data_IF_671857251429
#
_entry.id   IF_671857251429
#
_cell.length_a   1.000
_cell.length_b   1.000
_cell.length_c   1.000
_cell.angle_alpha   90.00
_cell.angle_beta   90.00
_cell.angle_gamma   90.00
#
_symmetry.space_group_name_H-M   'P 1'
#
loop_
_entity.id
_entity.type
_entity.pdbx_description
1 polymer ?
#
# COMPACT_ATOMS: atom_id res chain seq x y z
N UNK A 1 -12.31 39.27 5.35
CA UNK A 1 -11.72 38.12 6.01
C UNK A 1 -12.42 36.97 5.27
N UNK A 2 -13.21 36.20 4.49
CA UNK A 2 -13.47 35.26 4.12
C UNK A 2 -12.49 35.20 2.62
N UNK A 3 -12.40 36.46 1.75
CA UNK A 3 -11.34 36.71 0.54
C UNK A 3 -10.04 36.58 1.01
N UNK A 4 -9.73 37.02 2.67
CA UNK A 4 -8.07 37.07 3.14
C UNK A 4 -7.94 35.36 3.33
N UNK A 5 -8.85 34.63 3.70
CA UNK A 5 -8.71 33.12 3.72
C UNK A 5 -8.42 32.34 2.71
N UNK A 6 -9.76 33.09 1.63
CA UNK A 6 -9.25 32.14 0.30
C UNK A 6 -7.86 32.82 -0.06
N UNK A 7 -7.64 33.66 0.28
CA UNK A 7 -5.79 34.25 -0.45
C UNK A 7 -4.63 33.56 0.60
N UNK A 8 -5.31 33.15 1.35
CA UNK A 8 -4.19 32.28 2.59
C UNK A 8 -3.95 31.07 2.03
N UNK A 9 -5.50 30.57 1.84
CA UNK A 9 -5.65 28.88 0.92
C UNK A 9 -5.04 28.68 -0.63
N UNK A 10 -4.42 30.01 -1.37
CA UNK A 10 -4.11 30.20 -2.66
C UNK A 10 -2.48 30.23 -2.53
N UNK A 11 -1.84 30.57 -1.27
CA UNK A 11 -0.33 30.87 -1.35
C UNK A 11 -0.01 29.63 -0.95
N UNK A 12 0.00 28.52 -1.40
CA UNK A 12 0.76 27.41 -1.44
C UNK A 12 2.21 27.17 -1.71
N UNK A 13 3.02 27.62 -0.62
CA UNK A 13 4.20 27.50 -1.30
C UNK A 13 4.97 27.00 -2.19
N UNK A 14 5.53 28.14 -3.25
CA UNK A 14 6.20 27.16 -4.62
C UNK A 14 6.65 26.00 -4.17
N UNK A 15 6.78 24.98 -4.48
CA UNK A 15 7.23 23.62 -3.88
C UNK A 15 8.68 23.92 -4.23
N UNK A 16 10.01 23.69 -3.92
CA UNK A 16 10.80 23.06 -4.49
C UNK A 16 11.20 22.23 -5.02
N UNK A 17 11.06 22.23 -6.52
CA UNK A 17 11.32 21.12 -7.16
C UNK A 17 12.29 19.93 -7.60
N UNK A 18 13.04 20.76 -6.62
CA UNK A 18 14.87 20.28 -6.84
C UNK A 18 14.47 19.53 -5.52
N UNK A 19 14.45 20.03 -4.58
CA UNK A 19 14.25 19.19 -3.39
C UNK A 19 13.50 17.70 -3.50
N UNK A 20 12.41 17.72 -3.71
CA UNK A 20 11.89 17.19 -4.26
C UNK A 20 12.43 15.90 -5.08
N UNK A 21 13.36 16.38 -5.95
CA UNK A 21 13.23 15.09 -7.05
C UNK A 21 14.63 14.59 -6.67
N UNK A 22 15.46 15.17 -5.55
CA UNK A 22 16.46 14.69 -4.73
C UNK A 22 15.75 13.39 -3.68
N UNK A 23 14.67 13.63 -2.90
CA UNK A 23 14.12 12.86 -1.93
C UNK A 23 13.71 11.53 -3.47
N UNK A 24 13.03 12.14 -4.14
CA UNK A 24 12.25 11.09 -5.30
C UNK A 24 13.74 10.19 -5.61
N UNK A 25 14.45 10.73 -6.22
CA UNK A 25 16.54 9.56 -6.42
C UNK A 25 16.58 8.86 -5.63
N UNK A 26 16.54 9.44 -4.32
CA UNK A 26 17.21 8.63 -3.43
C UNK A 26 16.38 7.65 -3.15
N UNK A 27 15.26 7.65 -2.57
CA UNK A 27 14.01 6.68 -2.12
C UNK A 27 13.97 6.04 -3.26
N UNK A 28 14.03 6.50 -4.92
CA UNK A 28 13.69 5.74 -6.05
C UNK A 28 14.96 4.76 -5.92
N UNK A 29 16.38 4.88 -5.56
CA UNK A 29 17.47 3.89 -5.39
C UNK A 29 17.44 2.76 -4.16
N UNK A 30 16.73 3.36 -2.83
CA UNK A 30 17.07 2.41 -1.81
C UNK A 30 15.94 1.29 -2.55
N UNK A 31 14.11 2.07 -2.61
CA UNK A 31 13.40 1.09 -3.18
C UNK A 31 13.46 0.17 -4.14
N UNK A 32 14.51 0.61 -5.24
CA UNK A 32 14.39 -0.17 -6.57
C UNK A 32 15.23 -1.45 -5.52
N UNK A 33 16.22 -1.46 -5.22
CA UNK A 33 17.04 -2.59 -4.24
C UNK A 33 16.19 -3.62 -3.39
N UNK A 34 15.10 -3.05 -3.19
CA UNK A 34 14.18 -3.72 -1.83
C UNK A 34 13.45 -4.26 -2.78
N UNK A 35 12.33 -3.76 -3.67
CA UNK A 35 11.35 -4.04 -4.77
C UNK A 35 11.10 -4.99 -6.07
N UNK A 36 12.80 -4.82 -6.45
CA UNK A 36 13.30 -5.13 -7.53
C UNK A 36 14.09 -6.69 -7.67
N UNK A 37 14.96 -6.57 -6.42
CA UNK A 37 15.94 -7.58 -6.04
C UNK A 37 15.14 -9.16 -6.23
N UNK A 38 14.06 -9.24 -5.38
CA UNK A 38 13.45 -10.44 -4.95
C UNK A 38 12.41 -11.09 -6.62
N UNK A 39 12.11 -10.12 -8.09
CA UNK A 39 12.24 -10.17 -8.99
C UNK A 39 13.08 -11.06 -10.14
N UNK A 40 14.31 -10.09 -9.95
CA UNK A 40 14.93 -10.37 -10.68
C UNK A 40 15.93 -12.15 -10.43
N UNK A 41 16.17 -11.91 -9.12
CA UNK A 41 16.35 -13.05 -8.32
C UNK A 41 15.51 -14.72 -9.34
N UNK A 42 14.53 -14.84 -8.74
CA UNK A 42 13.20 -15.60 -9.59
C UNK A 42 13.35 -15.90 -10.74
N UNK A 43 13.43 -14.61 -11.68
CA UNK A 43 13.56 -14.75 -13.36
C UNK A 43 14.44 -15.11 -13.95
N UNK A 44 15.99 -14.80 -13.22
CA UNK A 44 17.12 -15.26 -13.79
C UNK A 44 17.48 -16.58 -13.31
N UNK A 45 17.11 -16.97 -12.28
CA UNK A 45 17.24 -18.23 -11.60
C UNK A 45 16.19 -19.79 -12.91
N UNK A 46 15.05 -19.15 -12.97
CA UNK A 46 14.23 -19.77 -13.67
C UNK A 46 15.05 -20.49 -14.85
N UNK A 47 15.54 -19.62 -15.51
CA UNK A 47 15.17 -19.40 -17.11
C UNK A 47 17.42 -19.71 -17.18
N UNK A 48 17.65 -19.86 -15.92
CA UNK A 48 19.42 -20.49 -16.19
C UNK A 48 19.79 -22.36 -15.87
N UNK A 49 19.97 -22.83 -16.77
CA UNK A 49 20.30 -24.36 -16.65
C UNK A 49 21.20 -24.56 -15.52
N UNK A 50 21.40 -24.20 -14.71
CA UNK A 50 21.23 -24.08 -13.17
C UNK A 50 19.99 -24.67 -12.30
N UNK A 51 19.11 -23.92 -12.66
CA UNK A 51 17.25 -24.30 -11.91
C UNK A 51 17.38 -25.78 -11.56
N UNK A 52 18.07 -26.96 -12.34
CA UNK A 52 17.59 -28.28 -12.16
C UNK A 52 18.55 -28.54 -10.50
N UNK A 53 19.22 -27.90 -9.87
CA UNK A 53 19.51 -28.37 -8.28
C UNK A 53 19.65 -27.01 -7.73
N UNK A 54 18.71 -27.39 -6.65
CA UNK A 54 18.68 -27.06 -5.21
C UNK A 54 18.17 -25.36 -4.95
N UNK A 55 18.00 -24.66 -5.56
CA UNK A 55 17.40 -23.32 -5.11
C UNK A 55 15.67 -23.83 -4.42
N UNK A 56 15.78 -24.20 -3.12
CA UNK A 56 14.40 -24.00 -2.45
C UNK A 56 14.28 -22.84 -1.89
N UNK A 57 12.51 -22.51 -2.06
CA UNK A 57 12.00 -21.15 -1.98
C UNK A 57 12.68 -20.47 -0.88
N UNK A 58 13.06 -20.93 0.36
CA UNK A 58 13.05 -20.88 1.62
C UNK A 58 14.95 -19.98 1.46
N UNK A 59 15.82 -20.72 0.77
CA UNK A 59 17.07 -19.71 -0.05
C UNK A 59 16.85 -18.83 -0.86
N UNK A 60 16.20 -18.52 -1.53
CA UNK A 60 15.78 -17.44 -2.34
C UNK A 60 15.38 -16.43 -1.29
N UNK A 61 14.25 -16.52 -0.16
CA UNK A 61 14.01 -15.66 0.61
C UNK A 61 14.95 -15.07 1.28
N UNK A 62 16.30 -16.03 2.11
CA UNK A 62 16.83 -15.48 3.05
C UNK A 62 18.24 -15.13 2.17
N UNK A 63 17.98 -15.43 0.75
CA UNK A 63 19.59 -14.51 -0.01
C UNK A 63 19.37 -13.16 -0.15
N UNK A 64 17.46 -12.68 -0.67
CA UNK A 64 17.02 -10.99 -0.60
C UNK A 64 17.29 -10.87 0.16
N UNK A 65 16.69 -11.38 1.14
CA UNK A 65 16.65 -10.66 2.63
C UNK A 65 18.01 -10.14 3.19
N UNK A 66 19.27 -10.88 3.14
CA UNK A 66 20.82 -10.05 3.24
C UNK A 66 20.76 -9.25 2.72
N UNK A 67 20.52 -9.04 0.76
CA UNK A 67 21.11 -7.89 -0.04
C UNK A 67 19.74 -6.61 0.71
N UNK A 68 18.91 -7.12 0.78
CA UNK A 68 17.75 -5.88 1.16
C UNK A 68 17.60 -5.11 2.61
N UNK A 69 18.34 -6.07 3.04
CA UNK A 69 18.28 -5.58 4.68
C UNK A 69 18.99 -4.19 4.66
N UNK A 70 20.85 -3.73 4.47
CA UNK A 70 21.64 -3.03 4.47
C UNK A 70 20.35 -1.60 3.87
N UNK A 71 20.31 -1.97 2.79
CA UNK A 71 19.57 -1.44 2.01
C UNK A 71 18.43 0.11 3.07
N UNK A 72 17.76 -1.24 3.53
CA UNK A 72 16.51 -0.85 4.56
C UNK A 72 17.08 0.18 5.53
N UNK A 73 18.48 -0.55 6.26
CA UNK A 73 19.24 0.39 7.46
C UNK A 73 19.34 1.42 7.05
N UNK A 74 19.67 1.17 5.96
CA UNK A 74 20.86 2.72 5.30
C UNK A 74 19.53 3.73 5.35
N UNK A 75 18.65 3.20 4.44
CA UNK A 75 17.44 4.37 4.46
C UNK A 75 16.48 5.10 5.77
N UNK A 76 16.56 3.86 6.78
CA UNK A 76 16.56 4.22 7.96
C UNK A 76 18.03 5.28 9.08
N UNK A 77 18.99 5.04 8.93
CA UNK A 77 19.82 6.04 8.88
C UNK A 77 19.71 7.83 8.60
N UNK A 78 19.53 7.30 6.69
CA UNK A 78 18.83 8.64 6.45
C UNK A 78 17.79 9.16 7.13
N UNK A 79 16.82 8.80 7.21
CA UNK A 79 15.59 9.01 8.06
C UNK A 79 16.20 9.59 9.27
N UNK A 80 16.89 9.40 10.41
CA UNK A 80 16.95 9.65 11.22
C UNK A 80 18.09 11.20 11.05
N UNK A 81 19.04 11.19 9.73
CA UNK A 81 19.15 12.37 9.77
C UNK A 81 18.41 13.25 9.46
N UNK A 82 17.22 13.19 8.73
CA UNK A 82 16.31 14.21 8.29
C UNK A 82 15.45 14.45 9.98
N UNK A 83 15.55 13.81 11.03
CA UNK A 83 14.48 14.25 12.21
C UNK A 83 15.85 15.44 12.95
N UNK A 84 16.90 15.41 12.05
CA UNK A 84 18.04 16.42 12.92
C UNK A 84 18.21 17.80 12.08
N UNK A 85 17.02 17.45 10.71
CA UNK A 85 16.93 18.62 9.58
C UNK A 85 15.89 20.05 10.41
N UNK A 86 15.94 21.30 10.55
CA UNK A 86 15.12 22.32 10.59
C UNK A 86 13.67 21.78 10.12
N UNK A 87 12.54 21.38 10.39
CA UNK A 87 11.23 21.06 9.69
C UNK A 87 10.59 22.38 10.80
N UNK A 88 9.36 22.87 9.96
CA UNK A 88 8.26 23.64 9.53
C UNK A 88 7.26 22.91 10.80
N UNK A 89 7.51 21.95 10.69
CA UNK A 89 6.40 20.68 11.27
C UNK A 89 6.55 20.60 12.68
N UNK A 90 5.23 20.95 14.09
CA UNK A 90 5.99 20.63 15.11
C UNK A 90 5.11 19.56 15.51
N UNK A 91 5.91 18.62 16.18
CA UNK A 91 5.62 17.08 16.19
C UNK A 91 5.05 16.92 17.67
N UNK A 92 3.27 16.61 17.29
CA UNK A 92 2.31 16.35 18.12
C UNK A 92 2.22 14.63 18.84
N UNK A 93 3.41 14.67 19.65
CA UNK A 93 3.40 13.60 20.69
C UNK A 93 2.12 12.40 21.30
N UNK A 94 1.41 13.48 21.54
CA UNK A 94 -0.31 13.69 21.93
C UNK A 94 -1.62 12.23 21.17
N UNK A 95 -0.69 12.19 20.15
CA UNK A 95 -1.81 11.98 18.75
C UNK A 95 -2.23 10.71 19.18
N UNK A 96 -3.62 9.81 19.28
CA UNK A 96 -3.71 8.41 19.57
C UNK A 96 -3.44 7.87 18.74
N UNK A 97 -3.11 8.44 16.89
CA UNK A 97 -2.52 7.25 16.41
C UNK A 97 -1.00 7.30 16.41
N UNK A 98 -0.46 8.40 16.89
CA UNK A 98 1.09 8.00 17.54
C UNK A 98 1.41 6.83 18.28
N UNK A 99 0.75 7.29 19.74
CA UNK A 99 0.72 6.15 20.75
C UNK A 99 0.51 4.90 20.51
N UNK A 100 -0.73 4.44 19.28
CA UNK A 100 -0.87 3.40 18.80
C UNK A 100 0.30 2.41 18.16
N UNK A 101 0.52 3.73 16.99
CA UNK A 101 1.79 2.94 16.18
C UNK A 101 2.70 2.36 17.25
N UNK A 102 3.57 3.27 18.17
CA UNK A 102 4.30 2.77 19.35
C UNK A 102 4.35 1.84 19.58
N UNK A 103 2.56 1.78 20.28
CA UNK A 103 2.35 0.79 21.40
C UNK A 103 2.35 -0.90 20.24
N UNK A 104 2.14 -0.62 19.24
CA UNK A 104 2.55 -1.54 18.10
C UNK A 104 3.80 -2.41 17.64
N UNK A 105 4.65 -1.03 17.66
CA UNK A 105 6.27 -1.76 17.64
C UNK A 105 6.65 -1.96 18.70
N UNK A 106 6.54 -1.33 20.00
CA UNK A 106 6.71 -2.70 21.15
C UNK A 106 6.35 -3.56 21.11
N UNK A 107 5.00 -3.73 20.97
CA UNK A 107 4.12 -5.03 20.92
C UNK A 107 4.87 -6.12 20.27
N UNK A 108 5.85 -5.54 19.04
CA UNK A 108 6.15 -6.03 17.99
C UNK A 108 7.58 -6.85 18.72
N UNK A 109 8.47 -5.60 18.71
CA UNK A 109 9.79 -6.04 19.13
C UNK A 109 9.23 -6.68 20.66
N UNK A 110 8.74 -6.84 21.53
CA UNK A 110 8.02 -7.27 22.64
C UNK A 110 8.10 -8.92 22.42
N UNK A 111 7.82 -9.45 21.31
CA UNK A 111 7.36 -10.55 20.49
C UNK A 111 8.44 -11.67 20.22
N UNK A 112 9.79 -11.08 20.48
CA UNK A 112 11.10 -11.28 20.84
C UNK A 112 11.09 -13.09 21.75
N UNK A 113 10.39 -12.18 22.62
CA UNK A 113 10.15 -13.17 23.90
C UNK A 113 9.45 -14.41 24.35
N UNK A 114 8.59 -14.05 23.47
CA UNK A 114 7.26 -15.83 23.26
C UNK A 114 8.01 -16.72 22.12
N UNK A 115 8.87 -15.37 21.38
CA UNK A 115 9.05 -16.24 19.77
C UNK A 115 9.45 -17.60 19.75
N UNK A 116 9.06 -18.48 18.66
CA UNK A 116 9.89 -19.67 18.44
C UNK A 116 10.77 -19.52 17.56
N UNK A 117 11.81 -18.30 17.42
CA UNK A 117 12.68 -18.16 16.51
C UNK A 117 12.89 -16.49 17.20
N UNK A 118 13.40 -16.35 18.32
CA UNK A 118 13.91 -15.02 19.00
C UNK A 118 14.95 -13.93 18.26
N UNK A 119 15.86 -15.06 17.83
CA UNK A 119 16.96 -14.36 16.79
C UNK A 119 15.97 -13.63 15.97
N UNK A 120 15.41 -14.55 14.97
CA UNK A 120 15.04 -14.11 13.53
C UNK A 120 14.07 -12.58 14.17
N UNK A 121 13.02 -12.73 15.26
CA UNK A 121 12.18 -12.11 15.52
C UNK A 121 12.64 -10.69 15.71
N UNK A 122 13.93 -10.56 16.33
CA UNK A 122 14.61 -9.25 17.07
C UNK A 122 15.40 -8.76 15.78
N UNK A 123 16.26 -9.46 14.96
CA UNK A 123 16.79 -8.86 13.75
C UNK A 123 15.66 -8.32 12.64
N UNK A 124 14.27 -9.36 12.28
CA UNK A 124 13.66 -8.76 11.78
C UNK A 124 12.76 -7.27 12.03
N UNK A 125 13.05 -7.30 13.56
CA UNK A 125 12.13 -6.19 14.03
C UNK A 125 12.85 -4.68 13.84
N UNK A 126 14.39 -5.09 14.37
CA UNK A 126 15.67 -4.40 13.94
C UNK A 126 15.69 -3.91 12.69
N UNK A 127 15.65 -4.30 11.32
CA UNK A 127 14.87 -3.57 10.29
C UNK A 127 13.79 -2.87 10.43
N UNK A 128 12.40 -3.48 10.62
CA UNK A 128 11.56 -2.44 11.03
C UNK A 128 11.13 -1.13 11.56
N UNK A 129 12.24 -1.05 12.89
CA UNK A 129 12.36 0.58 13.24
C UNK A 129 13.38 1.12 12.62
N UNK A 130 14.48 0.94 11.56
CA UNK A 130 15.20 1.30 10.88
C UNK A 130 13.97 1.84 9.36
N UNK A 131 13.42 1.39 9.26
CA UNK A 131 12.25 0.80 8.11
C UNK A 131 11.14 2.87 8.37
N UNK A 132 10.83 2.23 9.85
CA UNK A 132 9.92 2.77 10.28
C UNK A 132 10.44 4.31 10.59
N UNK A 133 11.87 4.27 10.69
CA UNK A 133 12.36 5.90 11.20
C UNK A 133 12.52 6.46 9.87
N UNK A 134 13.00 5.54 8.59
CA UNK A 134 13.04 6.16 7.66
C UNK A 134 11.62 7.18 6.86
N UNK A 135 10.83 6.23 7.03
CA UNK A 135 9.17 6.91 7.20
C UNK A 135 8.84 8.47 7.89
N UNK A 136 9.39 8.12 9.24
CA UNK A 136 9.15 9.09 10.42
C UNK A 136 10.02 10.58 10.00
N UNK A 137 11.21 10.55 9.16
CA UNK A 137 12.39 11.57 9.00
C UNK A 137 11.34 11.90 7.68
N UNK A 138 11.07 11.60 6.60
CA UNK A 138 9.98 11.78 5.45
C UNK A 138 9.08 12.65 6.14
N UNK A 139 8.00 12.03 6.70
CA UNK A 139 6.73 12.47 7.24
C UNK A 139 6.98 13.72 7.87
N UNK A 140 7.95 13.98 8.45
CA UNK A 140 8.24 15.46 9.36
C UNK A 140 8.81 16.60 8.05
N UNK A 141 9.68 16.32 7.14
CA UNK A 141 10.40 17.00 6.14
C UNK A 141 9.10 17.21 4.74
N UNK A 142 8.01 16.55 4.88
CA UNK A 142 7.49 16.64 3.77
C UNK A 142 5.78 16.85 3.86
N UNK A 143 5.31 17.54 3.35
CA UNK A 143 3.58 17.82 3.35
C UNK A 143 3.16 16.03 2.95
N UNK A 144 1.69 16.13 2.93
CA UNK A 144 1.27 15.01 2.40
C UNK A 144 1.15 15.12 1.05
N UNK A 145 0.65 16.35 0.21
CA UNK A 145 0.94 17.11 -1.02
C UNK A 145 2.04 16.49 -1.53
N UNK A 146 3.58 16.94 -0.92
CA UNK A 146 5.25 16.28 -1.81
C UNK A 146 4.76 15.17 -1.41
N UNK A 147 4.50 13.97 -0.38
CA UNK A 147 4.82 12.97 -1.11
C UNK A 147 3.97 12.16 -1.62
N UNK A 148 2.91 12.92 -2.09
CA UNK A 148 2.16 12.57 -2.90
C UNK A 148 2.71 12.67 -4.22
N UNK A 149 4.01 13.56 -4.63
CA UNK A 149 4.42 13.91 -5.29
C UNK A 149 5.81 13.37 -5.92
N UNK A 150 6.28 13.30 -4.84
CA UNK A 150 7.45 11.94 -4.52
C UNK A 150 7.32 10.85 -4.97
N UNK A 151 6.20 10.17 -4.41
CA UNK A 151 5.68 8.65 -4.49
C UNK A 151 5.23 8.32 -6.10
N UNK A 152 4.30 9.90 -6.58
CA UNK A 152 4.03 9.30 -7.90
C UNK A 152 4.78 9.34 -8.91
N UNK A 153 6.61 10.20 -8.64
CA UNK A 153 7.78 9.72 -9.44
C UNK A 153 8.36 9.21 -9.66
N UNK A 154 8.45 8.06 -8.25
CA UNK A 154 9.37 6.97 -7.71
C UNK A 154 7.95 5.76 -8.59
N UNK A 155 6.73 6.07 -8.86
CA UNK A 155 5.81 5.02 -8.88
C UNK A 155 5.86 4.90 -10.75
N UNK A 156 6.04 6.07 -11.57
CA UNK A 156 5.83 6.08 -12.94
C UNK A 156 7.35 5.77 -13.23
N UNK A 157 8.27 6.24 -12.55
CA UNK A 157 10.04 5.91 -12.78
C UNK A 157 9.46 4.24 -13.01
N UNK A 158 9.36 3.65 -11.89
CA UNK A 158 9.58 2.10 -11.94
C UNK A 158 8.45 1.46 -13.25
N UNK A 159 7.60 2.41 -13.20
CA UNK A 159 6.11 1.61 -14.75
C UNK A 159 7.17 1.96 -15.80
N UNK A 160 7.93 2.84 -15.46
CA UNK A 160 8.92 3.58 -17.01
C UNK A 160 9.37 2.50 -17.37
N UNK A 161 10.20 2.43 -16.27
CA UNK A 161 11.78 1.04 -16.67
C UNK A 161 11.34 -0.07 -17.13
N UNK A 162 10.20 -0.67 -16.20
CA UNK A 162 9.59 -1.85 -16.29
C UNK A 162 9.17 -1.80 -17.90
N UNK A 163 8.55 -1.32 -18.50
CA UNK A 163 7.87 -0.84 -20.31
C UNK A 163 9.40 -1.03 -20.45
N UNK A 164 10.35 -0.29 -20.45
CA UNK A 164 11.50 0.22 -21.17
C UNK A 164 12.60 -1.74 -21.15
N UNK A 165 12.26 -2.03 -20.05
CA UNK A 165 12.88 -3.81 -19.42
C UNK A 165 11.84 -4.34 -20.65
N UNK A 166 10.93 -4.36 -20.54
CA UNK A 166 10.15 -5.73 -21.21
C UNK A 166 10.44 -5.38 -23.07
N UNK A 167 10.68 -4.24 -23.69
CA UNK A 167 10.99 -3.60 -24.90
C UNK A 167 11.84 -4.35 -25.56
N UNK A 168 13.10 -4.29 -24.24
CA UNK A 168 15.00 -4.37 -24.30
C UNK A 168 14.56 -6.13 -24.70
N UNK A 169 13.98 -6.04 -24.17
CA UNK A 169 14.35 -8.09 -23.66
C UNK A 169 13.36 -9.12 -24.56
N UNK A 170 12.53 -7.85 -25.33
CA UNK A 170 11.38 -8.34 -26.55
C UNK A 170 10.19 -9.40 -26.04
N UNK A 171 9.90 -8.69 -24.65
CA UNK A 171 8.58 -9.40 -23.86
C UNK A 171 7.63 -8.77 -24.08
N UNK A 172 7.45 -7.42 -24.62
CA UNK A 172 6.59 -6.21 -24.47
C UNK A 172 5.78 -6.72 -25.79
N UNK A 173 4.89 -7.75 -25.22
CA UNK A 173 3.67 -7.97 -26.46
C UNK A 173 2.10 -7.95 -25.73
N UNK A 174 1.22 -6.70 -25.67
CA UNK A 174 0.73 -6.47 -25.23
C UNK A 174 -0.92 -6.63 -26.54
N UNK A 175 -0.64 -7.08 -27.32
CA UNK A 175 -1.66 -7.49 -27.97
C UNK A 175 -1.70 -9.53 -27.85
N UNK A 176 -0.73 -10.02 -27.59
CA UNK A 176 -1.42 -11.75 -26.96
C UNK A 176 -2.13 -11.62 -25.75
N UNK A 177 -3.32 -12.68 -26.09
CA UNK A 177 -3.92 -13.24 -24.55
C UNK A 177 -3.61 -13.34 -23.66
N UNK A 178 -2.59 -13.64 -23.54
CA UNK A 178 -1.50 -15.14 -22.45
C UNK A 178 -0.31 -13.41 -22.04
N UNK A 179 -0.04 -12.38 -22.80
CA UNK A 179 0.41 -11.25 -22.16
C UNK A 179 0.14 -10.67 -20.59
N UNK A 180 0.82 -10.58 -20.00
CA UNK A 180 1.30 -9.67 -18.42
C UNK A 180 2.23 -8.89 -18.37
N UNK A 181 2.09 -7.66 -17.85
CA UNK A 181 3.18 -6.99 -17.69
C UNK A 181 3.82 -7.16 -16.84
N UNK A 182 4.87 -7.56 -16.22
CA UNK A 182 5.26 -8.02 -15.54
C UNK A 182 6.65 -6.78 -14.95
N UNK A 183 7.02 -6.04 -15.99
CA UNK A 183 8.63 -5.45 -15.96
C UNK A 183 9.38 -5.21 -15.37
N UNK A 184 10.26 -4.76 -14.21
CA UNK A 184 11.15 -5.03 -13.26
C UNK A 184 10.67 -5.36 -11.64
N UNK A 185 9.96 -6.04 -11.67
CA UNK A 185 9.06 -6.62 -10.58
C UNK A 185 7.41 -6.97 -10.26
N UNK A 186 7.23 -7.62 -9.22
CA UNK A 186 5.90 -8.73 -9.34
C UNK A 186 4.97 -7.87 -9.83
N UNK A 187 4.29 -8.26 -10.94
CA UNK A 187 3.16 -7.65 -11.55
C UNK A 187 1.95 -6.50 -10.57
N UNK A 188 1.51 -7.52 -9.14
CA UNK A 188 1.00 -7.13 -8.12
C UNK A 188 1.36 -5.86 -7.47
N UNK A 189 2.82 -5.62 -7.41
CA UNK A 189 3.65 -4.40 -7.42
C UNK A 189 3.19 -3.42 -7.96
N UNK A 190 3.69 -3.48 -9.66
CA UNK A 190 3.22 -2.91 -10.97
C UNK A 190 2.15 -2.21 -10.45
N UNK A 191 0.95 -2.95 -10.33
CA UNK A 191 -0.41 -2.52 -10.18
C UNK A 191 -0.64 -2.08 -9.04
N UNK A 192 0.15 -1.97 -8.06
CA UNK A 192 -0.15 -0.99 -6.63
C UNK A 192 0.34 0.20 -6.73
N UNK A 193 1.72 0.62 -7.75
CA UNK A 193 2.00 1.94 -8.29
C UNK A 193 0.84 2.59 -9.03
N UNK A 194 0.58 1.96 -10.06
CA UNK A 194 -0.53 2.52 -10.92
C UNK A 194 -1.60 2.73 -9.95
N UNK A 195 -1.82 2.07 -9.25
CA UNK A 195 -3.70 2.50 -8.63
C UNK A 195 -2.96 3.96 -7.34
N UNK A 196 -1.96 3.99 -6.61
CA UNK A 196 -1.41 5.21 -5.88
C UNK A 196 -1.36 6.16 -6.99
N UNK A 197 -0.42 6.28 -8.18
CA UNK A 197 -0.93 7.48 -9.37
C UNK A 197 -2.59 8.04 -9.26
N UNK A 198 -3.38 6.89 -9.42
CA UNK A 198 -4.25 7.04 -10.20
C UNK A 198 -5.46 7.57 -8.64
N UNK A 199 -5.19 7.19 -7.91
CA UNK A 199 -5.62 8.03 -6.65
C UNK A 199 -5.35 9.34 -6.19
N UNK A 200 -3.93 9.48 -6.40
CA UNK A 200 -3.56 11.30 -6.54
C UNK A 200 -3.99 11.72 -7.54
N UNK A 201 -3.63 11.23 -8.82
CA UNK A 201 -4.57 11.93 -9.95
C UNK A 201 -6.07 12.26 -9.43
N UNK A 202 -6.97 11.43 -9.04
CA UNK A 202 -8.75 11.57 -8.41
C UNK A 202 -8.45 12.92 -7.51
N UNK A 203 -7.59 12.84 -6.43
CA UNK A 203 -7.59 13.63 -5.11
C UNK A 203 -7.28 15.39 -5.54
N UNK A 204 -6.46 15.15 -6.59
CA UNK A 204 -5.49 16.57 -6.40
C UNK A 204 -5.97 17.43 -8.49
N UNK A 205 -6.90 16.59 -8.98
CA UNK A 205 -7.14 17.44 -10.30
C UNK A 205 -7.59 18.10 -9.69
N UNK A 206 -7.44 19.82 -10.83
CA UNK A 206 -8.83 20.74 -10.29
C UNK A 206 -8.11 21.56 -9.37
N UNK A 207 -7.08 21.19 -8.25
CA UNK A 207 -6.37 21.65 -7.54
C UNK A 207 -5.51 22.81 -7.90
N UNK A 208 -4.92 22.09 -8.68
CA UNK A 208 -3.90 23.07 -9.35
C UNK A 208 -3.64 23.04 -10.81
N UNK A 209 -3.91 23.94 -11.43
CA UNK A 209 -4.86 23.91 -13.11
C UNK A 209 -3.15 23.90 -14.19
N UNK A 210 -2.22 24.07 -13.44
CA UNK A 210 -0.57 24.18 -13.99
C UNK A 210 -0.20 22.21 -13.76
N UNK A 211 -0.93 21.55 -13.14
CA UNK A 211 -0.59 20.12 -13.06
C UNK A 211 -1.89 19.16 -13.61
N UNK A 212 -3.02 19.66 -14.14
CA UNK A 212 -3.43 18.56 -14.60
C UNK A 212 -3.24 17.76 -15.39
N UNK A 213 -2.56 18.63 -16.98
CA UNK A 213 -2.35 17.27 -17.61
C UNK A 213 -1.60 16.77 -17.21
N UNK A 214 -0.05 16.73 -16.10
CA UNK A 214 0.11 15.36 -15.45
C UNK A 214 -0.29 14.84 -14.56
N UNK A 215 -1.22 14.81 -14.34
CA UNK A 215 -2.21 13.96 -13.27
C UNK A 215 -2.55 13.40 -14.37
N UNK A 216 -3.82 13.83 -15.52
CA UNK A 216 -4.24 13.22 -16.34
C UNK A 216 -3.26 11.55 -16.86
N UNK A 217 -1.91 12.66 -17.20
CA UNK A 217 -0.88 11.54 -17.92
C UNK A 217 -0.82 10.44 -17.12
N UNK A 218 -0.63 10.86 -15.19
CA UNK A 218 -0.39 9.48 -14.48
C UNK A 218 -1.69 8.41 -14.37
N UNK A 219 -2.47 9.09 -14.69
CA UNK A 219 -4.03 8.72 -14.35
C UNK A 219 -3.99 7.42 -15.50
N UNK A 220 -3.74 7.75 -16.63
CA UNK A 220 -3.70 7.12 -17.91
C UNK A 220 -2.73 5.82 -18.10
N UNK A 221 -1.32 6.29 -17.73
CA UNK A 221 -0.14 5.37 -17.33
C UNK A 221 -0.97 4.27 -16.28
N UNK A 222 -1.22 5.04 -14.52
CA UNK A 222 -1.81 3.82 -13.97
C UNK A 222 -2.47 3.35 -14.40
N UNK A 223 -4.24 3.29 -15.33
CA UNK A 223 -4.91 2.80 -15.83
C UNK A 223 -4.88 1.31 -16.61
N UNK A 224 -3.49 1.94 -17.31
CA UNK A 224 -3.09 0.71 -18.48
C UNK A 224 -2.23 0.60 -17.57
N UNK A 225 -1.42 0.53 -17.02
CA UNK A 225 -0.76 -0.78 -16.42
C UNK A 225 -1.52 -1.78 -15.05
N UNK A 226 -3.22 -0.95 -15.03
CA UNK A 226 -3.60 -1.58 -13.92
C UNK A 226 -4.38 -3.14 -14.41
N UNK A 227 -4.25 -2.80 -15.88
CA UNK A 227 -5.58 -3.91 -17.12
C UNK A 227 -4.21 -4.27 -17.51
N UNK A 228 -2.65 -4.24 -17.76
CA UNK A 228 -1.77 -5.08 -18.60
C UNK A 228 -1.25 -5.73 -17.13
N UNK A 229 -1.14 -5.01 -15.90
CA UNK A 229 -0.63 -6.49 -15.36
C UNK A 229 -1.25 -7.72 -14.26
N UNK A 230 -3.23 -7.21 -15.47
CA UNK A 230 -4.22 -8.55 -14.91
C UNK A 230 -4.03 -8.98 -13.42
N UNK A 231 -3.61 -8.08 -12.71
CA UNK A 231 -4.08 -8.08 -11.00
C UNK A 231 -5.17 -7.88 -10.94
N UNK A 232 -6.07 -8.75 -10.62
CA UNK A 232 -7.58 -9.29 -10.62
C UNK A 232 -7.87 -8.01 -8.90
N UNK A 233 -6.77 -8.39 -7.61
CA UNK A 233 -7.29 -8.27 -6.42
C UNK A 233 -6.46 -6.91 -6.62
N UNK A 234 -6.01 -5.98 -6.79
CA UNK A 234 -5.21 -5.10 -7.20
C UNK A 234 -6.37 -4.07 -7.92
N UNK A 235 -6.63 -4.67 -9.02
CA UNK A 235 -7.98 -3.60 -9.85
C UNK A 235 -9.46 -3.87 -8.51
N UNK A 236 -9.74 -4.50 -8.23
CA UNK A 236 -10.88 -4.80 -6.79
C UNK A 236 -10.57 -3.78 -5.72
N UNK A 237 -9.27 -3.93 -5.76
CA UNK A 237 -9.02 -2.82 -4.09
C UNK A 237 -9.33 -1.60 -4.78
N UNK A 238 -8.09 -1.14 -6.19
CA UNK A 238 -8.38 0.15 -6.62
C UNK A 238 -9.95 0.57 -6.73
N UNK A 239 -10.60 -0.13 -7.48
CA UNK A 239 -12.40 0.43 -7.46
C UNK A 239 -13.08 0.78 -6.50
N UNK A 240 -12.77 -0.20 -5.59
CA UNK A 240 -13.17 0.46 -4.12
C UNK A 240 -13.42 1.60 -3.83
N UNK A 241 -11.62 1.89 -3.74
CA UNK A 241 -10.99 2.66 -2.61
C UNK A 241 -11.30 3.92 -3.74
N UNK A 242 -11.27 3.66 -4.84
CA UNK A 242 -11.30 5.04 -6.17
C UNK A 242 -13.06 5.45 -5.73
N UNK A 243 -13.83 4.66 -5.78
CA UNK A 243 -15.02 4.86 -5.46
C UNK A 243 -15.40 5.30 -4.30
N UNK A 244 -15.08 4.98 -3.20
CA UNK A 244 -14.87 5.59 -1.98
C UNK A 244 -14.50 6.86 -1.76
N UNK A 245 -13.58 7.22 -2.24
CA UNK A 245 -12.18 8.49 -2.50
C UNK A 245 -13.05 9.53 -3.38
N UNK A 246 -13.88 9.02 -4.53
CA UNK A 246 -14.42 9.91 -5.50
C UNK A 246 -16.17 10.28 -4.47
N UNK A 247 -16.80 9.61 -3.96
CA UNK A 247 -17.71 10.04 -3.13
C UNK A 247 -17.52 10.63 -1.84
N UNK A 248 -15.80 10.62 -1.17
CA UNK A 248 -16.12 11.83 -0.23
C UNK A 248 -15.22 12.97 -0.69
N UNK A 249 -14.91 12.95 -1.89
CA UNK A 249 -14.19 14.47 -2.57
C UNK A 249 -15.40 15.33 -3.37
N UNK A 250 -16.64 14.64 -3.60
CA UNK A 250 -17.67 15.75 -3.86
C UNK A 250 -18.44 16.34 -2.73
N UNK A 251 -19.77 17.32 -3.20
CA UNK A 251 -20.26 18.24 -2.73
C UNK A 251 -21.84 17.51 -1.93
N UNK A 252 -21.94 17.91 -1.24
CA UNK A 252 -23.03 16.52 -0.44
C UNK A 252 -24.46 15.97 -1.76
N UNK A 253 -24.62 17.17 -2.43
CA UNK A 253 -26.05 16.91 -3.39
C UNK A 253 -25.71 16.67 -4.11
N UNK A 254 -23.93 16.41 -4.67
CA UNK A 254 -23.71 15.62 -6.13
C UNK A 254 -23.08 13.96 -5.31
N UNK A 255 -22.98 14.02 -4.06
CA UNK A 255 -22.59 12.68 -3.36
C UNK A 255 -24.29 11.65 -3.59
N UNK A 256 -25.35 12.01 -2.99
CA UNK A 256 -26.48 11.48 -3.45
C UNK A 256 -26.92 10.73 -4.12
N UNK A 257 -26.97 11.70 -5.12
CA UNK A 257 -26.66 11.39 -6.83
C UNK A 257 -25.81 10.32 -7.61
N UNK A 258 -24.57 10.47 -7.40
CA UNK A 258 -23.09 9.56 -6.98
C UNK A 258 -23.81 8.07 -6.59
N UNK A 259 -23.92 8.33 -4.98
CA UNK A 259 -24.51 6.58 -4.43
C UNK A 259 -25.67 5.99 -5.01
N UNK A 260 -26.66 7.17 -5.67
CA UNK A 260 -27.92 6.31 -6.04
C UNK A 260 -27.51 5.87 -7.19
N UNK A 261 -26.66 6.00 -8.40
CA UNK A 261 -26.26 5.57 -9.88
C UNK A 261 -25.28 4.72 -9.68
N UNK A 262 -24.88 4.35 -8.40
CA UNK A 262 -23.87 3.38 -7.96
C UNK A 262 -24.64 2.14 -7.67
N UNK A 263 -25.39 2.70 -6.80
CA UNK A 263 -26.31 1.37 -6.18
C UNK A 263 -27.73 0.84 -6.95
N UNK A 264 -28.02 1.91 -8.19
CA UNK A 264 -28.53 1.51 -9.37
C UNK A 264 -27.64 1.02 -10.31
N UNK A 265 -26.69 1.06 -10.88
CA UNK A 265 -25.64 0.21 -11.52
C UNK A 265 -25.67 -0.99 -10.38
N UNK A 266 -25.36 -1.43 -9.77
CA UNK A 266 -25.09 -2.45 -8.54
C UNK A 266 -26.33 -3.23 -9.31
N UNK A 267 -27.43 -2.83 -8.75
CA UNK A 267 -28.69 -3.61 -8.98
C UNK A 267 -28.71 -4.22 -10.28
N UNK A 268 -28.32 -3.08 -11.32
CA UNK A 268 -28.90 -3.95 -12.86
C UNK A 268 -27.85 -5.20 -13.04
N UNK A 269 -26.53 -4.80 -12.34
CA UNK A 269 -25.42 -5.94 -12.52
C UNK A 269 -26.10 -6.97 -11.85
N UNK A 270 -26.52 -7.13 -10.97
CA UNK A 270 -27.01 -7.99 -10.20
C UNK A 270 -27.96 -8.70 -10.64
N UNK A 271 -29.30 -7.79 -11.34
CA UNK A 271 -30.49 -8.32 -12.28
C UNK A 271 -29.80 -8.98 -13.58
N UNK A 272 -28.89 -8.32 -14.21
CA UNK A 272 -28.05 -8.76 -15.26
C UNK A 272 -27.56 -10.13 -15.17
N UNK A 273 -26.82 -10.50 -14.25
CA UNK A 273 -26.25 -12.10 -13.52
C UNK A 273 -27.04 -13.02 -13.22
N UNK A 274 -28.22 -12.38 -12.52
CA UNK A 274 -29.54 -13.57 -12.26
C UNK A 274 -30.28 -13.94 -13.24
N UNK A 275 -30.35 -12.59 -14.66
CA UNK A 275 -31.14 -13.35 -15.18
C UNK A 275 -30.32 -13.79 -16.59
N UNK A 276 -29.66 -13.38 -17.16
CA UNK A 276 -28.21 -13.95 -17.87
C UNK A 276 -28.24 -15.48 -17.72
N UNK A 277 -28.91 -15.94 -19.10
CA UNK A 277 -28.58 -17.66 -19.87
C UNK A 277 -27.09 -18.21 -19.24
N UNK A 278 -26.94 -19.28 -18.90
CA UNK A 278 -25.42 -20.20 -18.25
C UNK A 278 -24.18 -19.82 -19.38
N UNK A 279 -24.28 -19.37 -20.28
CA UNK A 279 -23.30 -19.57 -21.34
C UNK A 279 -22.85 -17.54 -21.23
N UNK A 280 -24.16 -16.88 -21.17
CA UNK A 280 -23.33 -15.36 -20.80
C UNK A 280 -22.74 -15.01 -19.42
N UNK A 281 -23.33 -15.70 -18.62
CA UNK A 281 -22.46 -16.08 -17.00
C UNK A 281 -21.09 -16.64 -17.42
N UNK A 282 -20.77 -17.76 -18.16
CA UNK A 282 -19.29 -17.79 -18.06
C UNK A 282 -18.92 -17.22 -18.79
N UNK A 283 -18.98 -16.52 -19.95
CA UNK A 283 -18.11 -15.56 -20.27
C UNK A 283 -18.27 -13.98 -20.00
N UNK A 284 -18.99 -13.93 -19.26
CA UNK A 284 -18.83 -12.99 -18.55
C UNK A 284 -17.85 -13.00 -17.14
N UNK A 285 -17.85 -14.54 -16.33
CA UNK A 285 -17.15 -15.43 -15.57
C UNK A 285 -15.24 -15.32 -16.60
N UNK A 286 -15.32 -15.45 -17.21
CA UNK A 286 -14.21 -15.33 -18.14
C UNK A 286 -13.12 -14.24 -18.48
N UNK A 287 -14.37 -13.17 -18.70
CA UNK A 287 -13.69 -12.09 -19.63
C UNK A 287 -13.40 -11.48 -17.77
N UNK A 288 -14.30 -11.78 -16.58
CA UNK A 288 -13.77 -11.13 -15.29
C UNK A 288 -12.42 -11.81 -14.67
N UNK A 289 -12.00 -12.90 -15.31
CA UNK A 289 -10.77 -13.87 -14.87
C UNK A 289 -9.62 -13.32 -15.67
N UNK A 290 -9.87 -12.47 -16.49
CA UNK A 290 -8.83 -11.83 -17.41
C UNK A 290 -8.06 -12.98 -17.96
N UNK A 291 -8.62 -14.24 -18.37
CA UNK A 291 -7.59 -15.69 -18.75
C UNK A 291 -7.20 -16.63 -18.20
N UNK A 292 -7.43 -16.00 -16.56
CA UNK A 292 -6.52 -16.92 -15.90
C UNK A 292 -8.03 -17.61 -15.06
N UNK A 293 -8.89 -18.49 -16.11
CA UNK A 293 -9.86 -19.32 -15.70
C UNK A 293 -9.28 -21.32 -14.80
N UNK A 294 -8.17 -21.29 -14.84
CA UNK A 294 -7.61 -22.21 -13.71
C UNK A 294 -7.80 -21.27 -12.82
N UNK A 295 -8.44 -22.39 -11.45
CA UNK A 295 -7.89 -22.13 -10.15
C UNK A 295 -8.99 -21.32 -8.99
N UNK A 296 -9.54 -20.65 -10.34
CA UNK A 296 -11.07 -19.41 -9.47
C UNK A 296 -11.48 -19.87 -8.69
N UNK A 297 -11.83 -20.70 -8.27
CA UNK A 297 -12.91 -21.51 -7.23
C UNK A 297 -12.12 -21.71 -5.91
N UNK A 298 -10.42 -21.62 -6.13
CA UNK A 298 -9.54 -21.81 -4.68
C UNK A 298 -9.10 -20.39 -4.72
N UNK A 299 -9.79 -18.94 -5.41
CA UNK A 299 -8.68 -18.03 -5.36
C UNK A 299 -7.03 -17.82 -5.82
N UNK A 300 -6.69 -19.00 -7.13
CA UNK A 300 -5.58 -19.01 -7.51
C UNK A 300 -4.61 -20.14 -6.42
N UNK A 301 -5.37 -21.24 -5.71
CA UNK A 301 -4.99 -21.92 -4.49
C UNK A 301 -4.74 -21.29 -2.83
N UNK A 302 -4.94 -20.14 -2.39
CA UNK A 302 -5.31 -19.14 -1.42
C UNK A 302 -6.01 -20.08 -0.78
N UNK A 303 -7.17 -20.32 -0.91
CA UNK A 303 -7.93 -20.90 -0.30
C UNK A 303 -7.35 -22.13 0.35
N UNK A 304 -7.04 -23.37 0.32
CA UNK A 304 -6.28 -24.65 0.78
C UNK A 304 -5.21 -24.02 2.21
N UNK A 305 -4.49 -23.03 1.10
CA UNK A 305 -3.45 -22.08 2.00
C UNK A 305 -3.75 -21.90 3.48
N UNK A 306 -4.99 -20.74 3.24
CA UNK A 306 -5.82 -20.18 4.70
C UNK A 306 -6.22 -21.29 5.34
N UNK A 307 -6.96 -22.37 5.27
CA UNK A 307 -7.96 -23.30 5.73
C UNK A 307 -6.02 -23.77 6.86
N UNK A 308 -4.84 -24.11 6.31
CA UNK A 308 -3.70 -24.94 6.68
C UNK A 308 -3.33 -23.51 7.93
N UNK A 309 -2.86 -22.02 7.72
CA UNK A 309 -2.63 -21.23 7.94
C UNK A 309 -3.59 -21.38 8.94
N UNK A 310 -4.98 -21.46 9.29
CA UNK A 310 -6.28 -21.61 10.16
C UNK A 310 -5.57 -22.02 11.41
N UNK A 311 -5.98 -23.63 10.82
CA UNK A 311 -5.10 -24.29 11.97
C UNK A 311 -3.56 -24.01 12.89
N UNK A 312 -2.66 -23.25 12.47
CA UNK A 312 -1.81 -22.76 12.81
C UNK A 312 -2.03 -21.67 13.84
N UNK A 313 -3.10 -20.75 13.57
CA UNK A 313 -3.57 -19.61 13.95
C UNK A 313 -4.48 -20.37 15.30
N UNK A 314 -5.25 -21.31 15.41
CA UNK A 314 -5.59 -21.66 16.51
C UNK A 314 -5.02 -22.36 17.66
N UNK A 315 -3.37 -22.97 17.20
CA UNK A 315 -2.68 -23.19 17.91
C UNK A 315 -1.67 -22.16 18.95
N UNK A 316 -1.85 -21.08 18.52
CA UNK A 316 -1.01 -19.67 18.75
C UNK A 316 -2.26 -18.66 18.77
N UNK A 317 -3.16 -18.57 19.25
CA UNK A 317 -4.25 -17.60 18.88
C UNK A 317 -4.11 -16.62 19.84
N UNK A 318 -3.41 -16.00 20.72
CA UNK A 318 -3.62 -14.62 21.09
C UNK A 318 -2.22 -14.16 21.07
N UNK A 319 -0.83 -14.36 21.03
CA UNK A 319 0.26 -14.04 20.67
C UNK A 319 1.09 -14.24 19.54
N UNK A 320 0.38 -14.75 18.91
CA UNK A 320 0.80 -15.87 17.55
C UNK A 320 2.52 -16.15 17.81
N UNK A 321 3.22 -16.48 16.78
CA UNK A 321 4.47 -17.26 16.67
C UNK A 321 5.66 -15.87 17.07
N UNK A 322 5.44 -15.05 16.58
CA UNK A 322 6.31 -13.59 17.21
C UNK A 322 6.75 -13.26 15.55
N UNK A 323 7.08 -11.59 15.41
CA UNK A 323 7.16 -11.24 14.75
C UNK A 323 8.27 -11.73 13.20
N UNK A 324 7.39 -11.95 12.41
CA UNK A 324 8.08 -12.94 11.33
C UNK A 324 8.83 -14.19 11.53
N UNK A 325 8.24 -14.66 12.73
CA UNK A 325 9.15 -16.13 13.34
C UNK A 325 8.36 -17.19 12.66
N UNK A 326 6.94 -16.87 12.01
CA UNK A 326 6.24 -18.59 11.91
C UNK A 326 6.66 -18.62 10.37
N UNK A 327 7.44 -18.03 9.31
CA UNK A 327 7.77 -18.27 8.03
C UNK A 327 9.13 -18.31 8.26
N UNK A 328 9.44 -19.58 8.85
CA UNK A 328 10.76 -20.18 8.47
C UNK A 328 10.76 -20.98 7.32
N UNK A 329 12.18 -21.65 7.26
CA UNK A 329 12.30 -22.33 6.44
C UNK A 329 11.52 -23.94 5.68
N UNK A 330 11.52 -24.39 7.27
CA UNK A 330 11.00 -25.82 7.49
C UNK A 330 9.06 -25.38 7.12
N UNK A 331 8.60 -24.50 7.41
CA UNK A 331 7.37 -24.25 7.07
C UNK A 331 7.07 -24.19 5.59
N UNK A 332 8.16 -22.95 4.85
CA UNK A 332 7.84 -22.24 4.02
C UNK A 332 8.06 -23.83 2.29
N UNK A 333 8.69 -24.70 3.37
CA UNK A 333 8.95 -25.58 1.86
C UNK A 333 7.87 -26.99 2.49
N UNK A 334 7.66 -27.12 3.68
CA UNK A 334 6.19 -27.98 4.26
C UNK A 334 4.82 -27.27 3.60
N UNK A 335 4.78 -26.15 3.20
CA UNK A 335 3.78 -25.38 2.69
C UNK A 335 3.58 -25.62 1.54
N UNK A 336 4.71 -25.18 0.46
CA UNK A 336 5.38 -25.23 -0.79
C UNK A 336 4.95 -26.29 -1.56
N UNK A 337 5.86 -27.70 -0.44
CA UNK A 337 5.57 -28.97 -1.16
C UNK A 337 4.16 -29.70 -1.21
N UNK A 338 3.67 -29.31 0.11
CA UNK A 338 1.96 -29.49 0.37
C UNK A 338 0.65 -29.32 -0.93
N UNK A 339 1.07 -27.77 -1.44
CA UNK A 339 0.31 -27.20 -2.03
C UNK A 339 0.75 -26.68 -3.17
N UNK A 340 1.88 -27.20 -3.68
CA UNK A 340 2.67 -27.46 -4.95
C UNK A 340 3.08 -26.35 -6.08
N UNK A 341 2.54 -25.34 -5.05
CA UNK A 341 3.36 -23.64 -5.63
C UNK A 341 3.95 -23.24 -4.41
N UNK A 342 5.66 -21.87 -4.83
CA UNK A 342 5.94 -21.37 -3.65
C UNK A 342 5.11 -20.37 -2.96
N UNK A 343 4.94 -21.05 -1.78
CA UNK A 343 4.28 -19.83 -0.81
C UNK A 343 5.43 -19.16 0.20
N UNK A 344 5.88 -18.17 -0.15
CA UNK A 344 6.69 -16.73 0.73
C UNK A 344 6.03 -16.66 1.96
N UNK A 345 4.68 -16.42 1.38
CA UNK A 345 3.73 -15.94 2.75
C UNK A 345 2.36 -16.10 3.14
N UNK A 346 1.49 -15.88 3.73
CA UNK A 346 -0.25 -16.00 3.65
C UNK A 346 -0.81 -15.44 2.51
N UNK A 347 -0.03 -14.27 1.54
CA UNK A 347 -1.22 -13.71 0.73
C UNK A 347 -2.54 -13.48 1.39
N UNK A 348 -2.77 -12.77 2.45
CA UNK A 348 -3.02 -12.25 3.19
C UNK A 348 -2.91 -11.65 4.26
N UNK A 349 -2.95 -10.12 4.70
CA UNK A 349 -2.28 -9.38 5.77
C UNK A 349 -2.90 -9.50 7.04
N UNK A 350 -3.91 -9.97 6.91
CA UNK A 350 -4.79 -10.20 8.30
C UNK A 350 -4.48 -11.41 8.85
N UNK A 351 -3.81 -12.30 8.21
CA UNK A 351 -3.30 -13.80 8.78
C UNK A 351 -2.11 -14.00 9.01
N UNK A 352 -1.44 -12.74 8.16
CA UNK A 352 0.24 -12.93 8.43
C UNK A 352 0.56 -11.62 9.86
N UNK A 353 -0.73 -11.16 10.28
CA UNK A 353 -0.45 -10.26 11.42
C UNK A 353 -1.39 -11.29 12.67
N UNK A 354 -2.11 -12.01 12.40
CA UNK A 354 -2.73 -12.93 13.07
C UNK A 354 -1.64 -14.14 13.74
N UNK A 355 -0.61 -14.69 12.50
CA UNK A 355 0.59 -15.49 12.86
C UNK A 355 1.75 -15.01 13.59
N UNK A 356 1.89 -13.36 13.51
CA UNK A 356 2.99 -12.72 14.17
C UNK A 356 3.00 -12.04 15.27
N UNK A 357 1.43 -11.94 15.85
CA UNK A 357 1.46 -11.25 16.78
C UNK A 357 -0.55 -11.39 17.82
N UNK A 358 -0.69 -12.52 17.05
CA UNK A 358 -2.26 -14.09 17.38
C UNK A 358 -3.18 -12.07 17.42
N UNK A 359 -4.53 -12.45 18.29
CA UNK A 359 -5.56 -11.55 18.23
C UNK A 359 -5.17 -9.93 19.02
N UNK A 360 -4.18 -10.34 19.86
CA UNK A 360 -3.71 -9.05 20.61
C UNK A 360 -2.82 -7.95 19.18
N UNK A 361 -1.93 -8.68 17.96
CA UNK A 361 -1.89 -8.11 17.59
C UNK A 361 -2.84 -7.44 16.17
N UNK A 362 -3.01 -8.45 16.39
CA UNK A 362 -4.55 -7.81 14.93
C UNK A 362 -5.34 -7.08 15.20
N UNK A 363 -5.57 -7.08 16.77
CA UNK A 363 -6.19 -5.61 17.26
C UNK A 363 -5.63 -4.25 17.45
N UNK A 364 -4.60 -4.07 17.42
CA UNK A 364 -4.17 -2.88 17.95
C UNK A 364 -3.89 -2.43 16.10
N UNK A 365 -3.30 -3.62 15.40
CA UNK A 365 -2.87 -3.37 14.36
C UNK A 365 -4.25 -2.83 13.30
N UNK A 366 -5.39 -3.10 13.45
CA UNK A 366 -7.11 -3.43 12.55
C UNK A 366 -7.45 -1.74 13.78
N UNK A 367 -7.23 -1.39 15.18
CA UNK A 367 -7.45 0.11 15.66
C UNK A 367 -6.47 1.05 14.89
N UNK A 368 -5.08 1.00 14.16
CA UNK A 368 -4.69 2.09 13.72
C UNK A 368 -4.93 2.23 12.37
N UNK A 369 -5.35 1.25 11.95
CA UNK A 369 -5.93 1.15 10.76
C UNK A 369 -7.11 1.77 10.38
N UNK A 370 -8.37 1.70 11.22
CA UNK A 370 -9.34 1.94 11.41
C UNK A 370 -9.96 3.42 11.90
N UNK A 371 -9.05 3.46 13.11
CA UNK A 371 -8.88 5.19 13.56
C UNK A 371 -8.56 6.32 12.51
N UNK A 372 -6.86 6.02 11.66
CA UNK A 372 -6.63 6.87 10.16
C UNK A 372 -7.77 6.74 9.16
N UNK A 373 -8.49 5.45 8.81
CA UNK A 373 -9.11 5.65 7.78
C UNK A 373 -10.72 6.89 8.60
N UNK A 374 -11.10 6.27 9.41
CA UNK A 374 -12.45 7.36 10.26
C UNK A 374 -11.78 8.60 10.16
N UNK A 375 -10.87 8.84 10.83
CA UNK A 375 -10.37 10.28 10.93
C UNK A 375 -9.81 11.21 9.81
N UNK A 376 -9.52 10.38 8.48
CA UNK A 376 -9.15 10.98 7.32
C UNK A 376 -10.41 10.95 6.22
N UNK A 377 -11.18 9.87 6.70
CA UNK A 377 -12.47 10.50 5.95
C UNK A 377 -13.53 11.04 6.33
N UNK A 378 -13.65 11.58 7.88
CA UNK A 378 -14.07 12.48 8.59
C UNK A 378 -13.41 13.98 8.09
N UNK A 379 -12.15 14.10 7.99
CA UNK A 379 -11.52 15.47 8.19
C UNK A 379 -11.73 15.77 6.65
N UNK A 380 -11.79 14.74 5.51
CA UNK A 380 -12.22 14.67 3.90
C UNK A 380 -13.21 15.44 3.74
N UNK A 381 -14.46 14.72 4.47
CA UNK A 381 -15.79 14.71 4.54
C UNK A 381 -16.02 16.52 4.71
N UNK A 382 -15.51 16.67 6.28
CA UNK A 382 -16.26 17.91 7.02
C UNK A 382 -15.50 18.98 6.01
N UNK A 383 -14.03 19.08 5.96
CA UNK A 383 -13.63 20.23 6.02
C UNK A 383 -12.90 20.58 4.24
N UNK A 384 -13.37 19.37 3.74
CA UNK A 384 -13.22 19.26 1.97
C UNK A 384 -10.93 18.76 2.21
N UNK A 385 -10.77 18.62 2.94
CA UNK A 385 -9.44 18.36 2.96
C UNK A 385 -8.25 17.29 1.62
N UNK A 386 -8.11 17.42 1.09
CA UNK A 386 -7.63 16.99 -0.24
C UNK A 386 -6.63 15.89 0.46
N UNK A 387 -5.23 16.18 0.80
CA UNK A 387 -4.68 15.37 1.51
C UNK A 387 -5.43 14.17 2.47
N UNK A 388 -6.28 14.52 3.75
CA UNK A 388 -7.05 13.68 3.71
C UNK A 388 -7.94 12.53 3.35
N UNK A 389 -8.16 13.29 1.92
CA UNK A 389 -8.96 12.29 1.32
C UNK A 389 -8.19 11.47 0.30
N UNK A 390 -6.67 11.38 0.28
CA UNK A 390 -5.91 10.85 -0.45
C UNK A 390 -4.92 9.89 0.50
N UNK A 391 -4.84 10.22 1.71
CA UNK A 391 -5.01 9.10 2.97
C UNK A 391 -5.98 7.97 3.26
N UNK A 392 -7.50 8.70 3.21
CA UNK A 392 -8.33 7.70 3.10
C UNK A 392 -8.22 6.90 2.30
N UNK A 393 -8.60 7.11 0.50
CA UNK A 393 -8.13 6.52 -0.39
C UNK A 393 -7.24 5.35 -0.09
N UNK A 394 -6.00 5.48 -0.20
CA UNK A 394 -4.92 5.04 -0.11
C UNK A 394 -4.89 3.85 1.02
N UNK A 395 -5.33 4.39 2.34
CA UNK A 395 -5.87 2.90 3.37
C UNK A 395 -7.24 2.24 3.31
N UNK A 396 -8.14 2.80 2.35
CA UNK A 396 -9.36 1.84 1.71
C UNK A 396 -8.76 0.79 1.00
N UNK A 397 -7.70 1.02 -0.09
CA UNK A 397 -6.89 0.60 -1.02
C UNK A 397 -6.54 -0.47 -0.05
N UNK A 398 -5.59 -0.30 0.96
CA UNK A 398 -4.48 -1.45 1.39
C UNK A 398 -5.53 -1.93 1.97
N UNK A 399 -6.46 -2.01 2.87
CA UNK A 399 -7.80 -2.46 3.49
C UNK A 399 -8.26 -3.34 2.86
N UNK A 400 -8.53 -3.53 1.69
CA UNK A 400 -9.14 -4.47 0.60
C UNK A 400 -8.60 -5.16 0.10
N UNK A 401 -7.38 -4.67 -0.53
CA UNK A 401 -5.85 -4.97 -0.96
C UNK A 401 -5.39 -6.65 -0.23
N UNK A 402 -5.45 -5.54 1.15
CA UNK A 402 -4.48 -6.72 1.94
C UNK A 402 -5.19 -8.04 2.56
N UNK A 403 -6.60 -7.91 2.00
CA UNK A 403 -7.87 -9.43 2.41
C UNK A 403 -6.56 -10.72 0.91
N UNK A 404 -6.31 -10.23 -0.05
CA UNK A 404 -5.51 -11.03 -0.80
C UNK A 404 -4.07 -10.88 -0.82
N UNK A 405 -2.99 -9.90 -0.56
CA UNK A 405 -1.88 -9.97 -0.53
C UNK A 405 -1.63 -9.25 0.77
N UNK A 406 -0.49 -9.71 0.86
CA UNK A 406 0.45 -9.89 2.42
C UNK A 406 1.23 -8.32 2.34
N UNK A 407 0.96 -7.44 2.62
CA UNK A 407 0.95 -5.98 2.63
C UNK A 407 2.40 -5.82 3.70
N UNK A 408 2.38 -6.48 4.30
CA UNK A 408 3.43 -6.53 6.31
C UNK A 408 4.57 -7.36 5.95
N UNK A 409 4.49 -8.27 5.37
CA UNK A 409 5.65 -9.56 5.69
C UNK A 409 6.98 -8.82 5.35
N UNK A 410 7.07 -7.50 4.40
CA UNK A 410 8.41 -7.49 4.17
C UNK A 410 7.86 -5.86 3.82
N UNK A 411 9.01 -5.29 4.39
CA UNK A 411 9.15 -3.94 4.18
C UNK A 411 9.10 -3.54 3.06
N UNK A 412 8.38 -2.80 2.40
CA UNK A 412 8.26 -2.79 0.59
C UNK A 412 7.34 -0.98 0.52
N UNK A 413 7.90 -0.65 -0.09
CA UNK A 413 7.57 0.79 -0.82
C UNK A 413 6.18 1.06 -0.56
N UNK A 414 5.15 0.06 -0.84
CA UNK A 414 3.65 0.39 -0.29
C UNK A 414 3.68 0.65 1.19
N UNK A 415 4.11 -0.24 1.59
CA UNK A 415 4.11 -0.14 3.39
C UNK A 415 4.76 1.46 3.53
N UNK A 416 5.51 1.67 2.86
CA UNK A 416 6.50 2.73 3.08
C UNK A 416 5.32 4.44 3.16
N UNK A 417 4.77 4.18 1.58
CA UNK A 417 3.86 4.91 1.57
C UNK A 417 2.80 4.95 2.53
N UNK A 418 2.16 4.16 3.25
CA UNK A 418 0.92 4.18 4.14
C UNK A 418 1.77 4.66 5.38
N UNK A 419 2.77 4.05 6.08
CA UNK A 419 3.36 4.59 7.33
C UNK A 419 3.81 5.61 7.14
N UNK A 420 3.97 6.38 6.24
CA UNK A 420 4.46 7.85 5.86
C UNK A 420 3.00 9.01 6.12
N UNK A 421 2.11 8.60 5.06
CA UNK A 421 0.98 9.38 5.11
C UNK A 421 -0.23 9.02 6.46
N UNK A 422 -0.17 7.97 7.61
CA UNK A 422 -0.61 7.73 8.21
C UNK A 422 0.41 8.53 9.56
N UNK A 423 1.71 8.59 9.69
CA UNK A 423 2.90 9.49 10.59
C UNK A 423 2.56 10.83 10.09
N UNK A 424 1.86 11.03 9.00
CA UNK A 424 1.99 12.77 8.66
C UNK A 424 0.48 13.20 9.04
N UNK A 425 -0.48 12.34 8.95
CA UNK A 425 -1.48 12.96 9.33
C UNK A 425 -1.71 13.05 10.94
N UNK A 426 -0.97 12.19 11.98
CA UNK A 426 -0.81 12.31 13.10
C UNK A 426 -0.20 13.51 14.04
N UNK A 427 0.55 13.91 12.92
CA UNK A 427 1.65 15.04 13.13
C UNK A 427 0.79 16.52 12.96
N UNK A 428 0.36 16.37 11.73
CA UNK A 428 -0.88 17.87 11.71
C UNK A 428 -1.62 18.22 13.04
N UNK A 429 -2.41 19.36 13.56
CA UNK A 429 -2.70 19.70 14.31
C UNK A 429 -4.45 19.63 13.22
N UNK A 430 -5.14 18.64 13.95
CA UNK A 430 -6.37 18.79 13.17
C UNK A 430 -6.73 20.11 13.03
N UNK A 431 -7.40 20.44 11.75
CA UNK A 431 -8.15 21.81 11.23
C UNK A 431 -9.07 21.97 12.16
N UNK A 432 -9.80 20.95 13.03
CA UNK A 432 -10.48 20.93 13.46
C UNK A 432 -9.93 21.97 15.20
N UNK A 433 -9.28 21.69 15.17
CA UNK A 433 -8.28 22.74 16.59
C UNK A 433 -8.58 24.31 16.16
N UNK A 434 -7.99 24.21 14.82
CA UNK A 434 -7.69 25.41 14.74
C UNK A 434 -9.52 26.52 14.29
N UNK A 435 -10.51 25.78 13.40
CA UNK A 435 -11.66 26.24 13.45
C UNK A 435 -11.96 26.33 14.88
N UNK A 436 -12.49 25.56 15.99
CA UNK A 436 -12.96 25.65 17.01
C UNK A 436 -11.96 26.92 17.90
N UNK A 437 -10.62 26.99 17.95
CA UNK A 437 -10.49 28.36 18.39
C UNK A 437 -10.66 29.36 17.27
N UNK A 438 -10.84 29.15 16.38
CA UNK A 438 -11.46 30.37 15.40
C UNK A 438 -12.85 30.57 16.34
N UNK A 439 -13.72 30.22 16.12
CA UNK A 439 -14.86 29.88 16.42
C UNK A 439 -15.10 30.53 17.97
N UNK A 440 -14.17 29.85 18.64
CA UNK A 440 -14.09 30.54 20.31
C UNK A 440 -13.80 32.07 20.21
N UNK A 441 -12.64 32.16 19.27
CA UNK A 441 -12.31 33.57 19.56
C UNK A 441 -13.24 34.61 18.60
N UNK A 442 -14.03 33.87 17.79
CA UNK A 442 -15.50 34.87 16.78
C UNK A 442 -16.22 35.15 18.13
N UNK A 443 -16.77 34.23 18.94
CA UNK A 443 -17.83 34.11 20.33
C UNK A 443 -17.38 35.56 21.16
N UNK A 444 -15.66 35.60 21.57
CA UNK A 444 -15.56 36.18 22.68
C UNK A 444 -15.52 37.88 21.97
N UNK A 445 -15.16 38.06 20.57
CA UNK A 445 -15.53 39.12 20.00
C UNK A 445 -16.56 39.87 20.20
N UNK A 446 -18.11 39.12 20.33
CA UNK A 446 -19.41 39.75 20.64
C UNK A 446 -19.57 39.84 21.64
#
# INVERSE_FOLDING_TARGET
MAQQIEQSRSASTPHNWFVLLIYAGVFAAGFWVIDHTPFASSYFEENSILAETENRTADRIEKVNTITAPVRICLGLLGGLFLLLPSRIKLNWGGVLVVLLCGYLFYLGSSAIWSENPQVSAQKFLVLCFFSLAAFGLARQLSIQEMAIVFSIICMFYIGIGVVAEIFLGNFEPHTKHYRFVGTCHPNSLAVYGSFGCLVSIVYFNQQPGMNRWLVLIFAVGIVTLIMTKSRTTLAGFAIAAMLTWFITFKPNTRIFAISMTLLAFVAVCLFLTLARGNVRAAAAEKLAMGRTKNVHTLTGRLPLWELLGESIEEKPLMGYGYLAYWDKERIEFLSDQLKWEIPHGHNMYMDVLLDGGYVGLTIFSSIYLLAWLFSGHQAIRFGDRDMALVFGFTSFAMVHGFAESLFKLPTFLLFILICLILRMSFEPSRMKINELSDAMSLEAI
#
